data_IF_222833317191
#
_entry.id   IF_222833317191
#
_cell.length_a   1.000
_cell.length_b   1.000
_cell.length_c   1.000
_cell.angle_alpha   90.00
_cell.angle_beta   90.00
_cell.angle_gamma   90.00
#
_symmetry.space_group_name_H-M   'P 1'
#
loop_
_entity.id
_entity.type
_entity.pdbx_description
1 polymer ?
#
# COMPACT_ATOMS: atom_id res chain seq x y z
N UNK A 1 1.56 7.08 -20.96
CA UNK A 1 1.96 6.14 -20.38
C UNK A 1 3.58 5.59 -20.77
N UNK A 2 4.33 4.91 -19.89
CA UNK A 2 5.59 4.55 -20.02
C UNK A 2 5.57 3.97 -21.48
N UNK A 3 4.86 2.97 -22.20
CA UNK A 3 5.52 1.96 -23.61
C UNK A 3 4.97 3.18 -24.66
N UNK A 4 4.12 4.40 -23.81
CA UNK A 4 4.07 5.29 -25.50
C UNK A 4 5.44 6.07 -25.44
N UNK A 5 6.04 6.21 -24.29
CA UNK A 5 7.28 6.99 -24.40
C UNK A 5 8.51 6.25 -25.00
N UNK A 6 8.09 4.70 -24.33
CA UNK A 6 8.98 3.93 -24.96
C UNK A 6 8.38 2.91 -26.02
N UNK A 7 8.28 2.53 -27.16
CA UNK A 7 7.73 1.59 -27.61
C UNK A 7 8.55 0.67 -28.03
N UNK A 8 9.86 0.83 -27.71
CA UNK A 8 10.69 -0.29 -27.90
C UNK A 8 11.36 -1.08 -26.82
N UNK A 9 10.40 -0.81 -25.37
CA UNK A 9 10.73 -1.69 -24.87
C UNK A 9 10.04 -2.34 -24.08
N UNK A 10 9.94 -4.06 -24.02
CA UNK A 10 9.04 -4.95 -23.54
C UNK A 10 8.95 -4.97 -22.29
N UNK A 11 7.94 -4.96 -21.48
CA UNK A 11 7.52 -5.23 -20.27
C UNK A 11 7.03 -6.37 -19.47
N UNK A 12 8.07 -7.35 -19.29
CA UNK A 12 6.92 -8.52 -18.27
C UNK A 12 6.65 -8.39 -16.77
N UNK A 13 5.66 -7.89 -16.37
CA UNK A 13 5.61 -7.65 -14.90
C UNK A 13 4.95 -8.96 -14.06
N UNK A 14 5.30 -9.64 -13.20
CA UNK A 14 5.10 -10.45 -12.30
C UNK A 14 5.05 -9.74 -10.72
N UNK A 15 3.86 -10.64 -10.44
CA UNK A 15 3.61 -9.91 -8.54
C UNK A 15 3.80 -11.56 -7.83
N UNK A 16 4.66 -11.47 -6.61
CA UNK A 16 5.02 -12.86 -6.14
C UNK A 16 5.16 -12.20 -4.69
N UNK A 17 4.42 -13.27 -3.89
CA UNK A 17 4.00 -13.17 -2.53
C UNK A 17 4.39 -14.86 -2.05
N UNK A 18 5.30 -15.09 -0.78
CA UNK A 18 6.27 -13.96 0.04
C UNK A 18 6.91 -12.91 -1.11
N UNK A 19 7.78 -11.85 -0.39
CA UNK A 19 8.95 -11.90 -0.80
C UNK A 19 9.82 -12.27 -0.90
N UNK A 20 10.10 -12.52 -2.49
CA UNK A 20 10.66 -13.38 -3.31
C UNK A 20 12.39 -12.73 -2.91
N UNK A 21 13.65 -13.60 -2.42
CA UNK A 21 14.99 -13.00 -2.76
C UNK A 21 14.95 -12.11 -3.72
N UNK A 22 15.61 -10.86 -4.13
CA UNK A 22 15.83 -10.47 -5.58
C UNK A 22 16.92 -10.72 -6.26
N UNK A 23 17.98 -12.04 -5.50
CA UNK A 23 19.04 -12.15 -5.59
C UNK A 23 18.89 -13.46 -6.81
N UNK A 24 17.55 -14.18 -6.44
CA UNK A 24 17.14 -14.81 -6.64
C UNK A 24 15.57 -15.10 -8.15
N UNK A 25 15.40 -13.72 -8.12
CA UNK A 25 14.79 -13.90 -9.03
C UNK A 25 14.71 -13.06 -10.15
N UNK A 26 14.34 -13.52 -11.78
CA UNK A 26 15.03 -13.45 -13.03
C UNK A 26 13.96 -11.75 -13.63
N UNK A 27 14.33 -11.27 -12.20
CA UNK A 27 14.16 -9.65 -12.54
C UNK A 27 14.60 -8.33 -12.42
N UNK A 28 14.44 -7.46 -13.92
CA UNK A 28 15.54 -6.34 -13.30
C UNK A 28 15.64 -5.60 -12.88
N UNK A 29 14.20 -5.48 -12.14
CA UNK A 29 13.74 -4.31 -11.35
C UNK A 29 12.59 -4.94 -10.65
N UNK A 30 12.43 -4.39 -8.77
CA UNK A 30 11.71 -4.78 -8.37
C UNK A 30 10.70 -3.57 -7.32
N UNK A 31 9.58 -3.80 -7.48
CA UNK A 31 9.02 -3.00 -6.38
C UNK A 31 8.78 -3.66 -5.18
N UNK A 32 9.05 -3.27 -3.84
CA UNK A 32 9.07 -3.76 -2.68
C UNK A 32 8.65 -2.96 -1.78
N UNK A 33 7.70 -3.26 -0.79
CA UNK A 33 7.08 -2.63 0.43
C UNK A 33 7.75 -2.88 1.37
N UNK A 34 8.66 -2.34 2.47
CA UNK A 34 9.19 -2.94 3.61
C UNK A 34 9.94 -1.20 4.23
N UNK A 35 11.08 -1.58 4.64
CA UNK A 35 11.64 -0.87 5.25
C UNK A 35 12.74 -0.05 4.93
N UNK A 36 13.30 -0.67 4.24
CA UNK A 36 14.33 -0.13 3.31
C UNK A 36 15.72 -0.66 3.73
N UNK A 37 15.35 -1.95 4.04
CA UNK A 37 16.67 -2.19 4.67
C UNK A 37 17.25 -3.52 4.08
N UNK A 38 18.05 -3.44 2.99
CA UNK A 38 18.28 -4.55 2.15
C UNK A 38 19.51 -4.32 1.55
N UNK A 39 20.11 -5.41 2.47
CA UNK A 39 22.03 -5.46 2.18
C UNK A 39 22.56 -5.96 0.66
N UNK A 40 21.33 -6.90 0.34
CA UNK A 40 22.36 -7.18 -0.84
C UNK A 40 21.67 -6.30 -2.36
N UNK A 41 21.21 -5.16 -2.73
CA UNK A 41 20.60 -4.90 -3.25
C UNK A 41 20.82 -3.58 -4.00
N UNK A 42 21.02 -2.47 -4.46
CA UNK A 42 20.93 -1.08 -4.81
C UNK A 42 19.65 -0.80 -4.62
N UNK A 43 18.95 0.21 -3.84
CA UNK A 43 17.59 0.94 -3.52
C UNK A 43 17.48 2.47 -3.84
N UNK A 44 16.07 2.39 -4.32
CA UNK A 44 15.39 3.94 -4.03
C UNK A 44 14.09 3.81 -3.13
N UNK A 45 13.66 4.68 -2.57
CA UNK A 45 12.92 5.45 -1.96
C UNK A 45 11.78 5.59 -2.90
N UNK A 46 10.81 5.30 -3.46
CA UNK A 46 9.34 5.32 -4.27
C UNK A 46 8.69 6.11 -3.99
N UNK A 47 8.35 5.88 -2.43
CA UNK A 47 6.99 6.18 -2.24
C UNK A 47 6.50 6.18 -0.44
N UNK A 48 6.48 7.05 -0.05
CA UNK A 48 5.98 6.86 1.56
C UNK A 48 4.18 7.11 1.51
N UNK A 49 3.75 6.35 2.41
CA UNK A 49 2.05 6.48 2.51
C UNK A 49 1.86 6.78 4.25
N UNK A 50 0.52 7.60 4.44
CA UNK A 50 0.18 7.15 5.54
C UNK A 50 -1.41 6.35 5.37
N UNK A 51 -1.29 5.70 6.69
CA UNK A 51 -2.61 5.19 7.01
C UNK A 51 -3.44 5.39 7.45
N UNK A 52 -4.88 5.28 6.87
CA UNK A 52 -6.31 5.15 7.69
C UNK A 52 -7.44 4.46 7.88
N UNK A 53 -8.61 4.41 8.31
CA UNK A 53 -9.14 3.54 8.24
C UNK A 53 -10.28 3.99 7.60
N UNK A 54 -10.23 3.17 6.14
CA UNK A 54 -11.61 3.32 4.97
C UNK A 54 -12.80 2.56 5.39
N UNK A 55 -13.81 2.94 4.76
CA UNK A 55 -15.20 2.03 4.61
C UNK A 55 -15.66 2.41 3.29
N UNK A 56 -16.95 1.65 2.75
CA UNK A 56 -17.50 2.29 2.44
C UNK A 56 -18.52 2.98 2.48
N UNK A 57 -19.38 4.09 1.90
CA UNK A 57 -20.14 5.38 2.40
C UNK A 57 -20.86 4.60 3.25
N UNK A 58 -21.56 3.51 3.06
CA UNK A 58 -23.43 2.62 3.24
C UNK A 58 -22.81 2.13 4.62
N UNK A 59 -21.66 1.50 4.90
CA UNK A 59 -21.09 0.73 6.52
C UNK A 59 -20.83 2.00 6.83
N UNK A 60 -20.34 3.07 6.97
CA UNK A 60 -20.09 4.38 7.75
C UNK A 60 -21.24 5.10 8.24
N UNK A 61 -22.05 4.99 7.31
CA UNK A 61 -23.80 5.77 7.77
C UNK A 61 -24.18 4.53 8.96
N UNK A 62 -24.55 3.09 8.59
CA UNK A 62 -24.75 1.87 9.44
C UNK A 62 -23.87 1.82 10.88
N UNK A 63 -22.55 1.76 10.93
CA UNK A 63 -21.81 1.50 12.00
C UNK A 63 -21.34 2.61 12.99
N UNK A 64 -21.43 3.80 12.02
CA UNK A 64 -21.17 5.24 12.68
C UNK A 64 -22.03 5.73 13.91
N UNK A 65 -21.83 6.91 14.39
CA UNK A 65 -20.60 7.81 14.00
C UNK A 65 -19.36 7.39 14.37
N UNK A 66 -18.32 7.59 13.53
CA UNK A 66 -16.68 7.97 14.21
C UNK A 66 -16.58 8.97 14.24
N UNK A 67 -16.53 9.14 15.13
CA UNK A 67 -15.84 11.04 16.18
C UNK A 67 -14.57 10.47 16.56
N UNK A 68 -14.18 9.28 17.69
CA UNK A 68 -13.02 8.72 17.92
C UNK A 68 -12.64 7.13 17.39
N UNK A 69 -11.37 7.16 17.86
CA UNK A 69 -10.80 5.82 17.31
C UNK A 69 -11.43 4.66 18.39
N UNK A 70 -12.11 5.01 19.41
CA UNK A 70 -12.89 3.81 19.83
C UNK A 70 -14.13 3.63 19.77
N UNK A 71 -14.47 4.21 18.45
CA UNK A 71 -15.97 3.68 18.01
C UNK A 71 -15.75 2.80 17.31
N UNK A 72 -14.11 2.17 16.70
CA UNK A 72 -13.91 0.96 16.09
C UNK A 72 -13.85 -0.19 16.77
N UNK A 73 -14.81 -0.09 18.49
CA UNK A 73 -14.80 -0.98 19.06
C UNK A 73 -15.75 -1.87 18.21
N UNK A 74 -15.81 -3.32 18.45
CA UNK A 74 -16.64 -4.33 17.89
C UNK A 74 -16.58 -4.25 16.33
N UNK A 75 -16.47 -3.20 15.65
CA UNK A 75 -16.57 -3.11 13.99
C UNK A 75 -15.53 -4.23 13.55
N UNK A 76 -16.21 -4.72 12.45
CA UNK A 76 -15.31 -5.80 11.34
C UNK A 76 -14.39 -4.92 11.06
N UNK A 77 -13.01 -5.42 11.21
CA UNK A 77 -11.95 -4.60 10.51
C UNK A 77 -11.44 -5.88 9.69
N UNK A 78 -10.91 -5.58 8.00
CA UNK A 78 -10.03 -6.54 7.43
C UNK A 78 -8.53 -6.16 8.29
N UNK A 79 -8.36 -7.02 7.91
CA UNK A 79 -6.72 -7.89 8.27
C UNK A 79 -6.10 -7.83 7.25
N UNK A 80 -4.25 -7.33 7.46
CA UNK A 80 -3.34 -7.53 6.58
C UNK A 80 -2.10 -7.65 7.40
N UNK A 81 -1.11 -8.34 7.20
CA UNK A 81 -0.07 -8.35 7.66
C UNK A 81 1.15 -6.96 7.31
N UNK A 82 0.59 -6.87 6.25
CA UNK A 82 1.30 -5.14 5.74
C UNK A 82 1.28 -4.11 6.37
N UNK A 83 -0.31 -3.95 7.01
CA UNK A 83 -0.40 -2.78 7.80
C UNK A 83 -1.02 -3.13 9.03
N UNK A 84 -0.43 -4.04 10.06
CA UNK A 84 -0.98 -4.08 11.08
C UNK A 84 -2.13 -3.21 11.86
N UNK A 85 -3.20 -3.19 12.21
CA UNK A 85 -4.27 -2.59 13.41
C UNK A 85 -3.46 -1.67 14.47
N UNK A 86 -2.69 -2.95 15.00
CA UNK A 86 -2.16 -2.24 16.58
C UNK A 86 -1.25 -1.12 16.18
N UNK A 87 -0.88 -1.24 15.57
CA UNK A 87 0.33 0.87 15.05
C UNK A 87 -0.44 1.23 15.18
N UNK A 88 -2.06 1.70 14.34
CA UNK A 88 -2.59 3.10 14.42
C UNK A 88 -3.31 3.15 15.63
N UNK A 89 -3.92 1.97 16.17
CA UNK A 89 -4.50 1.88 17.72
C UNK A 89 -3.75 2.65 18.51
N UNK A 90 -2.21 2.37 18.59
CA UNK A 90 -1.40 3.17 19.80
C UNK A 90 -0.58 4.08 19.30
N UNK A 91 -1.31 5.02 18.02
CA UNK A 91 -0.69 5.98 17.45
C UNK A 91 -2.37 7.10 17.72
N UNK A 92 -3.35 6.67 18.03
CA UNK A 92 -4.71 7.20 18.69
C UNK A 92 -4.30 6.88 20.30
N UNK A 93 -3.52 6.39 20.95
CA UNK A 93 -3.32 5.84 22.23
C UNK A 93 -4.61 4.48 22.79
N UNK A 94 -4.61 4.08 21.99
CA UNK A 94 -5.27 2.53 22.46
C UNK A 94 -4.63 1.82 22.52
N UNK A 95 -4.25 0.66 23.55
CA UNK A 95 -3.63 -0.12 24.13
C UNK A 95 -4.51 -1.58 23.59
N UNK A 96 -5.08 -1.50 22.36
CA UNK A 96 -5.93 -2.75 21.99
C UNK A 96 -4.54 -3.49 21.19
N UNK A 97 -5.07 -5.35 21.24
CA UNK A 97 -4.03 -6.13 20.54
C UNK A 97 -4.39 -6.21 18.81
N UNK A 98 -3.97 -6.68 18.04
CA UNK A 98 -3.96 -6.58 16.82
C UNK A 98 -5.17 -7.74 16.60
N UNK A 99 -6.15 -7.31 15.37
CA UNK A 99 -7.92 -8.12 15.60
C UNK A 99 -6.97 -9.71 15.18
N UNK A 100 -7.38 -10.77 15.83
CA UNK A 100 -7.27 -12.22 15.52
C UNK A 100 -9.09 -12.56 14.70
N UNK A 101 -9.96 -11.46 14.59
CA UNK A 101 -11.21 -12.02 14.13
C UNK A 101 -11.46 -10.98 12.79
N UNK A 102 -12.00 -11.97 11.49
CA UNK A 102 -12.37 -10.98 10.15
C UNK A 102 -11.45 -11.49 8.89
N UNK A 103 -11.81 -11.23 7.97
CA UNK A 103 -11.19 -11.30 6.83
C UNK A 103 -9.53 -10.85 6.59
N UNK A 104 -9.15 -11.55 6.51
CA UNK A 104 -7.28 -11.42 5.69
C UNK A 104 -7.04 -11.08 4.56
N UNK A 105 -6.64 -10.36 4.66
CA UNK A 105 -6.31 -9.63 2.85
C UNK A 105 -4.40 -9.68 2.91
N UNK A 106 -4.11 -10.20 1.91
CA UNK A 106 -2.21 -9.81 1.49
C UNK A 106 -2.12 -8.54 0.48
N UNK A 107 -3.37 -8.13 -0.19
CA UNK A 107 -3.09 -7.17 -0.79
C UNK A 107 -4.21 -6.50 -0.66
N UNK A 108 -3.72 -4.92 -1.06
CA UNK A 108 -4.20 -3.81 -0.65
C UNK A 108 -5.47 -3.57 -1.56
N UNK A 109 -5.39 -3.30 -2.28
CA UNK A 109 -6.62 -3.51 -3.47
C UNK A 109 -7.37 -4.59 -3.39
N UNK A 110 -7.38 -5.57 -3.33
CA UNK A 110 -8.33 -6.86 -2.84
C UNK A 110 -9.04 -6.29 -1.45
N UNK A 111 -7.96 -5.32 -0.69
CA UNK A 111 -8.28 -5.12 0.69
C UNK A 111 -9.69 -3.79 0.65
N UNK A 112 -9.05 -3.26 -0.25
CA UNK A 112 -9.83 -1.77 -0.60
C UNK A 112 -11.22 -2.26 -1.47
N UNK A 113 -11.06 -3.39 -2.04
CA UNK A 113 -12.68 -3.87 -2.96
C UNK A 113 -13.55 -4.70 -2.07
N UNK A 114 -12.94 -5.69 -1.47
CA UNK A 114 -13.70 -6.06 0.00
C UNK A 114 -14.62 -4.80 1.19
N UNK A 115 -13.40 -3.84 1.44
CA UNK A 115 -14.29 -2.78 2.24
C UNK A 115 -15.21 -2.23 1.40
N UNK A 116 -15.23 -1.81 -0.21
CA UNK A 116 -16.14 -1.08 -0.74
C UNK A 116 -17.65 -1.91 -1.11
N UNK A 117 -17.28 -3.53 -1.37
CA UNK A 117 -18.71 -4.16 -0.67
C UNK A 117 -18.98 -3.90 0.54
N UNK A 118 -18.73 -3.39 1.22
CA UNK A 118 -19.02 -3.51 2.59
C UNK A 118 -18.81 -4.63 3.96
N UNK A 119 -17.49 -5.17 3.31
CA UNK A 119 -16.99 -6.10 4.24
C UNK A 119 -16.61 -5.86 5.79
N UNK A 120 -16.31 -4.71 5.71
CA UNK A 120 -15.85 -3.83 6.89
C UNK A 120 -14.87 -2.83 6.94
N UNK A 121 -14.24 -2.27 7.87
CA UNK A 121 -13.06 -1.22 7.96
C UNK A 121 -11.67 -2.05 7.29
N UNK A 122 -11.33 -0.82 6.28
CA UNK A 122 -10.02 -1.49 5.80
C UNK A 122 -8.80 -0.39 6.39
N UNK A 123 -7.93 -0.78 7.00
CA UNK A 123 -6.99 0.09 7.17
C UNK A 123 -5.39 0.38 5.70
N UNK A 124 -6.03 0.72 5.23
CA UNK A 124 -5.36 1.45 3.87
C UNK A 124 -4.22 2.47 3.68
N UNK A 125 -3.77 2.18 2.84
CA UNK A 125 -2.62 2.99 2.33
C UNK A 125 -3.01 4.66 1.74
N UNK A 126 -3.39 5.64 1.58
CA UNK A 126 -3.92 6.52 0.86
C UNK A 126 -3.71 6.68 -0.18
N UNK A 127 -2.32 6.46 -0.82
CA UNK A 127 -1.67 6.80 -2.45
C UNK A 127 -2.52 5.63 -3.28
N UNK A 128 -2.58 4.41 -2.53
CA UNK A 128 -2.68 3.21 -2.82
C UNK A 128 -4.44 3.17 -3.18
N UNK A 129 -4.95 3.61 -2.26
CA UNK A 129 -6.47 3.36 -1.92
C UNK A 129 -6.85 4.57 -3.03
N UNK A 130 -6.50 5.56 -3.48
CA UNK A 130 -6.89 6.66 -4.15
C UNK A 130 -7.78 6.42 -5.61
N UNK A 131 -7.92 5.65 -5.96
CA UNK A 131 -8.87 5.40 -7.21
C UNK A 131 -10.13 5.02 -6.09
N UNK A 132 -10.05 4.34 -4.88
CA UNK A 132 -11.29 3.95 -4.49
C UNK A 132 -12.27 5.40 -3.89
N UNK A 133 -11.30 6.44 -3.66
CA UNK A 133 -11.35 7.76 -3.04
C UNK A 133 -11.69 8.68 -3.75
N UNK A 134 -11.16 8.42 -4.91
CA UNK A 134 -11.46 9.58 -5.89
C UNK A 134 -12.81 9.24 -6.69
N UNK A 135 -13.51 7.55 -6.53
CA UNK A 135 -14.48 7.39 -7.20
C UNK A 135 -15.67 7.49 -5.98
N UNK A 136 -15.30 7.58 -4.90
CA UNK A 136 -16.28 7.69 -3.95
C UNK A 136 -16.72 6.38 -3.49
N UNK A 137 -16.08 5.39 -3.70
CA UNK A 137 -16.75 3.64 -3.24
C UNK A 137 -15.73 3.88 -1.62
N UNK A 138 -14.64 4.36 -1.40
CA UNK A 138 -14.88 4.54 0.15
C UNK A 138 -14.58 5.49 0.18
N UNK A 139 -14.77 6.24 1.91
CA UNK A 139 -14.39 6.99 2.53
C UNK A 139 -13.88 6.80 3.94
N UNK A 140 -12.65 8.16 3.84
CA UNK A 140 -11.96 8.22 5.53
C UNK A 140 -12.93 8.22 6.46
N UNK A 141 -12.50 7.66 7.77
CA UNK A 141 -13.49 7.83 8.96
C UNK A 141 -13.01 8.39 9.53
N UNK A 142 -12.18 8.85 9.31
CA UNK A 142 -10.82 9.37 10.39
C UNK A 142 -10.01 10.62 9.87
N UNK A 143 -9.90 12.06 9.88
CA UNK A 143 -8.95 13.21 9.07
C UNK A 143 -7.83 12.64 9.66
N UNK A 144 -7.06 12.36 11.03
CA UNK A 144 -5.84 11.50 11.67
C UNK A 144 -5.45 10.62 10.46
N UNK A 145 -4.02 10.81 10.19
CA UNK A 145 -3.76 9.76 9.16
C UNK A 145 -2.20 9.35 10.26
N UNK A 146 -1.72 8.18 9.92
CA UNK A 146 -0.73 7.75 10.75
C UNK A 146 0.32 7.48 10.03
N UNK A 147 1.22 7.86 9.75
CA UNK A 147 2.61 7.49 9.12
C UNK A 147 2.56 5.85 9.53
N UNK A 148 2.81 5.28 7.99
CA UNK A 148 3.22 3.77 7.21
C UNK A 148 4.59 3.68 7.57
N UNK A 149 4.71 2.91 8.61
CA UNK A 149 6.37 2.10 9.20
C UNK A 149 7.03 2.08 7.96
N UNK A 150 6.42 1.24 6.82
CA UNK A 150 6.81 0.72 5.37
C UNK A 150 7.17 2.08 4.02
N UNK A 151 7.46 1.60 3.30
CA UNK A 151 7.36 2.45 2.31
C UNK A 151 8.12 1.46 0.95
N UNK A 152 7.29 2.20 -0.38
CA UNK A 152 7.59 1.40 -1.55
C UNK A 152 8.81 1.37 -2.10
N UNK A 153 9.86 0.35 -2.33
CA UNK A 153 11.36 0.75 -2.86
C UNK A 153 11.33 0.16 -4.17
N UNK A 154 11.75 0.57 -5.25
CA UNK A 154 12.63 0.07 -6.81
C UNK A 154 13.63 -0.23 -5.67
N UNK A 155 13.84 -1.48 -6.30
CA UNK A 155 15.29 -2.39 -6.10
C UNK A 155 15.80 -3.19 -7.19
N UNK A 156 16.96 -3.26 -7.66
CA UNK A 156 17.91 -3.80 -8.35
C UNK A 156 19.45 -4.28 -7.91
N UNK A 157 19.68 -4.93 -9.26
CA UNK A 157 21.05 -5.75 -8.65
C UNK A 157 22.32 -4.62 -9.22
N UNK A 158 23.60 -4.59 -8.55
CA UNK A 158 24.36 -3.67 -8.50
C UNK A 158 24.87 -3.60 -10.41
N UNK A 159 24.64 -3.14 -11.11
CA UNK A 159 25.35 -2.61 -12.78
C UNK A 159 23.70 -2.77 -13.37
N UNK A 160 22.73 -2.87 -13.20
CA UNK A 160 21.24 -3.14 -13.88
C UNK A 160 21.08 -1.71 -14.15
N UNK A 161 21.50 -0.38 -13.85
CA UNK A 161 21.14 0.77 -14.22
C UNK A 161 22.26 1.64 -15.20
N UNK A 162 22.87 0.29 -15.56
CA UNK A 162 23.99 0.58 -16.59
C UNK A 162 23.34 0.35 -17.91
N UNK A 163 22.55 -0.40 -17.96
CA UNK A 163 20.93 -0.80 -19.15
C UNK A 163 20.23 0.33 -19.08
N UNK A 164 19.96 0.81 -20.38
CA UNK A 164 19.52 2.24 -20.48
C UNK A 164 17.66 2.19 -20.64
N UNK A 165 17.32 0.89 -20.64
CA UNK A 165 15.74 0.78 -20.61
C UNK A 165 15.71 0.47 -19.10
N UNK A 166 16.67 -0.23 -18.59
CA UNK A 166 16.21 0.07 -16.98
C UNK A 166 15.88 1.25 -16.12
N UNK A 167 17.21 2.15 -16.54
CA UNK A 167 17.25 3.61 -16.11
C UNK A 167 15.95 4.73 -16.45
N UNK A 168 15.58 4.11 -17.80
CA UNK A 168 14.34 4.88 -18.15
C UNK A 168 13.11 4.78 -17.80
N UNK A 169 12.79 3.69 -17.21
CA UNK A 169 11.94 2.97 -16.72
C UNK A 169 12.16 3.51 -14.99
N UNK A 170 13.22 3.01 -14.33
CA UNK A 170 13.36 3.90 -12.95
C UNK A 170 12.94 5.28 -13.10
N UNK A 171 13.52 6.14 -13.74
CA UNK A 171 13.60 7.86 -14.02
C UNK A 171 11.94 7.71 -14.09
N UNK A 172 11.02 7.38 -15.24
CA UNK A 172 9.63 7.75 -15.41
C UNK A 172 8.73 7.19 -14.47
N UNK A 173 9.23 6.35 -13.51
CA UNK A 173 8.74 5.92 -12.32
C UNK A 173 8.38 6.54 -11.42
N UNK A 174 9.69 7.46 -11.36
CA UNK A 174 10.01 8.41 -9.88
C UNK A 174 9.15 9.63 -10.39
N UNK A 175 9.26 9.93 -11.58
CA UNK A 175 8.49 11.14 -11.81
C UNK A 175 6.51 10.84 -12.34
N UNK A 176 6.99 9.80 -12.38
CA UNK A 176 5.04 9.34 -12.23
C UNK A 176 4.79 9.57 -10.72
N UNK A 177 5.19 9.03 -9.79
CA UNK A 177 4.97 8.57 -8.44
C UNK A 177 5.26 10.10 -7.89
N UNK A 178 5.85 10.95 -8.14
CA UNK A 178 6.42 12.10 -7.66
C UNK A 178 5.38 13.40 -7.98
N UNK A 179 4.55 13.17 -9.54
CA UNK A 179 3.80 13.56 -9.61
C UNK A 179 2.18 13.53 -9.13
N UNK A 180 1.96 12.89 -7.90
CA UNK A 180 0.82 12.23 -7.57
C UNK A 180 1.05 13.14 -5.53
N UNK A 181 1.64 14.18 -5.81
CA UNK A 181 0.88 14.90 -4.64
C UNK A 181 0.03 15.14 -3.85
#
# INVERSE_FOLDING_TARGET
SFLEAYPEIDITLQVSIPLLDVVAEDADLTVRFGTGRYADVEHLCLMKDDVTPLASPAFAREHGPFENAQDLEGVPLLRSPLDPWRTWFAAHDLDWPEPTEGSQFNDVGLMCDGAAAGMGVALARLKLAAPWLENGSLVPLYERRVPSPHAHYLCWRTGTMDRWECSAFAEWLQKSIGTVG
#
